data_IF_102346158406
#
_entry.id   IF_102346158406
#
_cell.length_a   1.000
_cell.length_b   1.000
_cell.length_c   1.000
_cell.angle_alpha   90.00
_cell.angle_beta   90.00
_cell.angle_gamma   90.00
#
_symmetry.space_group_name_H-M   'P 1'
#
loop_
_entity.id
_entity.type
_entity.pdbx_description
1 polymer ?
#
# COMPACT_ATOMS: atom_id res chain seq x y z
N UNK A 1 5.91 7.96 15.06
CA UNK A 1 6.10 6.80 14.51
C UNK A 1 5.82 6.17 14.00
N UNK A 2 7.00 5.78 12.94
CA UNK A 2 6.97 5.37 11.18
C UNK A 2 7.29 3.66 11.92
N UNK A 3 6.10 2.92 11.26
CA UNK A 3 6.25 1.34 11.69
C UNK A 3 5.94 0.66 10.09
N UNK A 4 7.05 -0.15 9.78
CA UNK A 4 6.72 -0.88 8.40
C UNK A 4 7.24 -2.26 8.85
N UNK A 5 5.97 -3.04 8.20
CA UNK A 5 5.68 -3.97 8.46
C UNK A 5 5.41 -4.82 6.75
N UNK A 6 6.06 -5.50 6.81
CA UNK A 6 5.86 -6.09 5.17
C UNK A 6 6.17 -8.06 5.45
N UNK A 7 4.76 -8.47 5.43
CA UNK A 7 4.55 -9.88 5.46
C UNK A 7 5.52 -10.78 4.44
N UNK A 8 6.02 -11.99 4.59
CA UNK A 8 6.30 -13.01 3.10
C UNK A 8 5.01 -13.11 2.60
N UNK A 9 5.21 -13.47 1.45
CA UNK A 9 4.35 -13.88 0.59
C UNK A 9 3.87 -14.93 0.96
N UNK A 10 2.62 -15.88 1.25
CA UNK A 10 2.37 -16.85 2.36
C UNK A 10 0.71 -17.23 1.63
N UNK A 11 0.49 -18.87 1.14
CA UNK A 11 -0.90 -18.93 0.75
C UNK A 11 -1.66 -19.77 1.89
N UNK A 12 -1.00 -19.02 3.56
CA UNK A 12 -2.05 -19.29 4.43
C UNK A 12 -2.87 -18.26 4.46
N UNK A 13 -3.66 -17.96 5.31
CA UNK A 13 -4.69 -16.89 5.63
C UNK A 13 -3.73 -15.73 6.17
N UNK A 14 -3.39 -14.82 5.53
CA UNK A 14 -3.01 -13.73 5.87
C UNK A 14 -3.83 -12.96 7.29
N UNK A 15 -3.27 -12.61 8.07
CA UNK A 15 -4.09 -11.94 9.36
C UNK A 15 -3.30 -10.86 10.15
N UNK A 16 -1.75 -10.62 9.63
CA UNK A 16 -0.71 -9.86 10.28
C UNK A 16 -1.00 -8.46 10.05
N UNK A 17 -1.35 -8.43 9.39
CA UNK A 17 -1.48 -6.74 8.97
C UNK A 17 -2.82 -6.30 9.93
N UNK A 18 -4.11 -7.01 10.27
CA UNK A 18 -4.88 -6.46 10.59
C UNK A 18 -4.66 -6.98 12.01
N UNK A 19 -3.67 -8.12 13.02
CA UNK A 19 -3.13 -8.18 14.05
C UNK A 19 -2.29 -7.12 14.60
N UNK A 20 -1.29 -6.36 13.43
CA UNK A 20 -0.08 -5.52 14.04
C UNK A 20 -0.83 -4.06 14.14
N UNK A 21 -2.00 -3.67 13.52
CA UNK A 21 -3.00 -2.80 13.58
C UNK A 21 -3.52 -2.68 15.06
N UNK A 22 -3.90 -3.59 15.59
CA UNK A 22 -4.40 -3.84 16.85
C UNK A 22 -3.49 -3.39 17.46
N UNK A 23 -2.22 -4.28 17.87
CA UNK A 23 -1.27 -4.13 18.35
C UNK A 23 -0.99 -2.84 18.70
N UNK A 24 -0.80 -2.26 17.38
CA UNK A 24 -0.53 -0.73 17.28
C UNK A 24 -0.89 0.21 17.70
N UNK A 25 -2.25 0.38 17.39
CA UNK A 25 -3.67 0.90 18.18
C UNK A 25 -3.49 0.83 19.76
N UNK A 26 -3.32 -0.15 20.28
CA UNK A 26 -3.69 -0.17 21.65
C UNK A 26 -2.33 0.00 22.24
N UNK A 27 -0.96 -0.22 22.02
CA UNK A 27 0.32 1.01 22.35
C UNK A 27 0.32 2.38 22.04
N UNK A 28 -0.86 2.86 21.03
CA UNK A 28 -0.36 4.55 21.11
C UNK A 28 -1.37 4.56 22.33
N UNK A 29 -2.59 4.09 22.24
CA UNK A 29 -3.86 4.73 23.80
C UNK A 29 -3.23 4.46 24.90
N UNK A 30 -2.61 3.22 25.01
CA UNK A 30 -1.62 3.36 26.59
C UNK A 30 -0.18 4.25 26.53
N UNK A 31 0.31 4.89 25.57
CA UNK A 31 1.16 6.18 25.71
C UNK A 31 0.61 7.52 25.23
N UNK A 32 -0.54 7.94 24.91
CA UNK A 32 -1.69 9.07 24.47
C UNK A 32 -0.91 9.33 22.61
N UNK A 33 -0.42 8.18 22.23
CA UNK A 33 -0.14 8.79 20.75
C UNK A 33 -1.23 9.27 19.98
N UNK A 34 -1.25 10.42 19.11
CA UNK A 34 -2.48 10.51 18.23
C UNK A 34 -1.99 10.32 17.00
N UNK A 35 -1.35 10.74 16.51
CA UNK A 35 -0.86 10.72 14.95
C UNK A 35 -0.50 8.70 14.54
N UNK A 36 -1.04 8.21 13.66
CA UNK A 36 -0.67 6.91 12.94
C UNK A 36 -1.01 6.99 11.71
N UNK A 37 -0.29 7.24 10.72
CA UNK A 37 -0.23 6.61 9.11
C UNK A 37 0.32 5.36 8.87
N UNK A 38 -0.57 4.79 8.49
CA UNK A 38 0.14 3.21 7.67
C UNK A 38 -0.42 2.67 6.10
N UNK A 39 0.22 1.57 5.92
CA UNK A 39 0.71 1.68 4.35
C UNK A 39 -0.81 0.82 4.29
N UNK A 40 -1.53 0.72 3.54
CA UNK A 40 -2.72 -0.24 2.57
C UNK A 40 -2.36 -0.63 1.13
N UNK A 41 -3.13 -0.80 0.76
CA UNK A 41 -2.91 -0.89 -0.71
C UNK A 41 -4.29 -0.43 -1.68
N UNK A 42 -4.39 0.24 -2.94
CA UNK A 42 -5.23 0.56 -3.75
C UNK A 42 -6.24 -0.78 -4.04
N UNK A 43 -5.51 -1.96 -3.97
CA UNK A 43 -6.22 -3.34 -4.26
C UNK A 43 -6.98 -3.62 -3.10
N UNK A 44 -7.36 -2.98 -1.90
CA UNK A 44 -8.36 -2.99 -0.85
C UNK A 44 -9.33 -2.11 -1.00
N UNK A 45 -9.46 -0.88 -2.16
CA UNK A 45 -9.89 -0.29 -2.68
C UNK A 45 -11.02 -1.29 -3.43
N UNK A 46 -12.47 -0.27 -3.42
CA UNK A 46 -13.73 -1.14 -4.30
C UNK A 46 -13.71 -0.22 -5.44
N UNK A 47 -12.27 0.29 -5.92
CA UNK A 47 -11.96 0.88 -7.14
C UNK A 47 -10.91 0.51 -8.50
N UNK A 48 -11.12 0.88 -9.60
CA UNK A 48 -10.72 0.37 -10.97
C UNK A 48 -10.39 1.49 -11.77
N UNK A 49 -9.37 2.16 -11.89
CA UNK A 49 -9.01 3.12 -12.96
C UNK A 49 -9.69 2.82 -14.63
N UNK A 50 -10.95 3.69 -15.12
CA UNK A 50 -11.24 3.79 -16.42
C UNK A 50 -9.87 3.01 -17.73
N UNK A 51 -9.14 3.63 -17.46
CA UNK A 51 -8.30 3.67 -18.37
C UNK A 51 -7.47 2.50 -18.42
N UNK A 52 -7.21 1.84 -17.25
CA UNK A 52 -6.59 0.69 -17.72
C UNK A 52 -6.68 -0.01 -18.95
N UNK A 53 -6.11 -1.08 -19.13
CA UNK A 53 -6.21 -1.60 -20.30
C UNK A 53 -6.46 -2.93 -20.29
N UNK A 54 -6.62 -3.66 -21.29
CA UNK A 54 -7.52 -5.12 -20.79
C UNK A 54 -6.27 -6.14 -20.31
N UNK A 55 -4.82 -5.93 -20.59
CA UNK A 55 -4.06 -6.49 -20.24
C UNK A 55 -3.51 -6.43 -18.42
N UNK A 56 -3.33 -5.27 -18.54
CA UNK A 56 -2.95 -4.79 -17.04
C UNK A 56 -4.22 -5.32 -15.98
N UNK A 57 -5.46 -5.15 -16.65
CA UNK A 57 -6.99 -5.69 -16.15
C UNK A 57 -6.24 -7.19 -15.52
N UNK A 58 -6.61 -7.66 -16.57
CA UNK A 58 -6.38 -9.60 -16.23
C UNK A 58 -4.98 -9.80 -15.19
N UNK A 59 -4.00 -9.27 -15.30
CA UNK A 59 -2.68 -9.48 -14.64
C UNK A 59 -3.00 -9.17 -13.27
N UNK A 60 -3.75 -7.83 -12.83
CA UNK A 60 -3.67 -7.68 -11.98
C UNK A 60 -5.04 -8.40 -10.84
N UNK A 61 -6.11 -9.00 -11.99
CA UNK A 61 -7.04 -9.70 -11.30
C UNK A 61 -6.42 -10.99 -11.19
N UNK A 62 -5.90 -11.66 -12.36
CA UNK A 62 -4.45 -12.92 -11.59
C UNK A 62 -3.78 -13.26 -10.39
N UNK A 63 -3.25 -11.81 -9.90
CA UNK A 63 -2.54 -12.03 -8.93
C UNK A 63 -3.44 -11.15 -7.46
N UNK A 64 -3.87 -11.13 -7.63
CA UNK A 64 -5.98 -10.62 -6.29
C UNK A 64 -6.20 -11.76 -6.58
N UNK A 65 -6.43 -12.54 -7.52
CA UNK A 65 -7.19 -14.01 -7.43
C UNK A 65 -6.64 -15.20 -6.91
N UNK A 66 -5.53 -15.59 -6.92
CA UNK A 66 -4.56 -16.13 -5.99
C UNK A 66 -4.00 -15.96 -5.21
N UNK A 67 -3.20 -14.79 -5.13
CA UNK A 67 -2.84 -14.63 -3.36
C UNK A 67 -3.45 -12.94 -3.13
N UNK A 68 -4.11 -12.27 -3.98
CA UNK A 68 -4.78 -11.19 -3.02
C UNK A 68 -6.15 -10.90 -2.12
N UNK A 69 -7.04 -12.29 -2.66
CA UNK A 69 -8.46 -11.96 -1.62
C UNK A 69 -7.87 -11.93 -0.39
N UNK A 70 -6.73 -13.28 0.59
CA UNK A 70 -7.35 -12.93 1.60
C UNK A 70 -5.97 -11.84 2.39
N UNK A 71 -5.40 -11.56 1.75
CA UNK A 71 -4.48 -10.10 1.63
C UNK A 71 -5.28 -8.62 1.56
N UNK A 72 -6.01 -8.95 0.67
CA UNK A 72 -6.73 -7.75 0.39
C UNK A 72 -7.88 -7.97 1.53
N UNK A 73 -8.53 -8.77 2.19
CA UNK A 73 -9.38 -9.21 3.44
C UNK A 73 -8.79 -8.74 4.17
N UNK A 74 -7.31 -8.97 4.46
CA UNK A 74 -6.84 -8.33 5.76
C UNK A 74 -6.53 -7.01 6.06
N UNK A 75 -6.20 -6.66 4.93
CA UNK A 75 -5.87 -4.83 4.81
C UNK A 75 -7.38 -4.45 4.86
N UNK A 76 -8.73 -5.02 4.01
CA UNK A 76 -9.80 -4.48 4.80
C UNK A 76 -9.54 -4.06 6.33
N UNK A 77 -9.52 -5.49 6.76
CA UNK A 77 -9.61 -5.52 8.50
C UNK A 77 -9.08 -4.47 9.33
N UNK A 78 -7.42 -4.75 8.48
CA UNK A 78 -6.57 -3.46 8.72
C UNK A 78 -7.23 -2.01 9.07
N UNK A 79 -7.27 -1.69 7.74
CA UNK A 79 -8.12 -0.09 7.68
C UNK A 79 -9.13 0.04 8.31
N UNK A 80 -10.17 -0.85 8.40
CA UNK A 80 -11.03 -0.86 9.62
C UNK A 80 -11.29 -0.59 11.36
N UNK A 81 -9.93 -1.60 11.42
CA UNK A 81 -9.55 -1.12 12.64
C UNK A 81 -8.87 -0.15 13.25
N UNK A 82 -8.06 0.50 11.83
CA UNK A 82 -7.53 2.34 12.13
C UNK A 82 -8.53 3.16 11.77
N UNK A 83 -9.23 2.47 11.39
CA UNK A 83 -10.53 3.90 10.99
C UNK A 83 -11.30 4.05 12.38
N UNK A 84 -11.50 2.36 13.11
CA UNK A 84 -12.44 2.57 14.28
C UNK A 84 -11.85 3.33 15.53
N UNK A 85 -10.58 3.40 15.65
CA UNK A 85 -9.63 3.43 17.17
C UNK A 85 -9.69 5.16 17.30
N UNK A 86 -10.45 6.31 16.76
CA UNK A 86 -10.23 7.19 17.25
C UNK A 86 -9.56 8.09 17.63
N UNK A 87 -8.36 7.72 16.95
CA UNK A 87 -6.68 8.29 16.48
C UNK A 87 -6.64 9.18 15.40
N UNK A 88 -5.69 10.03 15.11
CA UNK A 88 -5.78 11.00 14.00
C UNK A 88 -4.37 10.43 13.07
N UNK A 89 -5.38 9.24 12.65
CA UNK A 89 -5.26 8.28 10.71
C UNK A 89 -5.14 9.00 10.12
N UNK A 90 -3.92 8.56 9.22
CA UNK A 90 -4.12 8.68 7.52
C UNK A 90 -3.97 7.20 7.04
N UNK A 91 -4.13 6.64 6.16
CA UNK A 91 -4.15 5.38 5.56
C UNK A 91 -3.54 5.85 3.86
N UNK A 92 -2.28 5.46 3.71
CA UNK A 92 -1.82 5.45 2.06
C UNK A 92 -2.18 4.00 1.33
N UNK A 93 -2.69 4.60 0.50
CA UNK A 93 -2.79 3.64 -0.59
C UNK A 93 -1.88 3.74 -2.01
N UNK A 94 -1.07 3.11 -1.75
CA UNK A 94 -0.21 3.20 -2.89
C UNK A 94 -1.00 2.14 -4.46
N UNK A 95 -0.54 2.80 -5.70
CA UNK A 95 -0.87 1.86 -6.69
C UNK A 95 0.22 0.65 -6.55
N UNK A 96 0.49 0.13 -8.36
CA UNK A 96 1.85 -0.45 -8.33
C UNK A 96 3.15 -0.30 -7.64
N UNK A 97 3.75 -1.06 -6.86
CA UNK A 97 4.68 -0.28 -5.89
C UNK A 97 5.91 -1.01 -6.74
N UNK A 98 7.02 0.34 -7.20
CA UNK A 98 7.90 -0.19 -8.16
C UNK A 98 9.09 0.77 -7.77
N UNK A 99 10.16 0.51 -8.11
CA UNK A 99 11.88 0.97 -7.98
C UNK A 99 12.19 1.83 -9.42
N UNK A 100 12.11 3.22 -8.98
CA UNK A 100 12.09 4.32 -10.66
C UNK A 100 13.13 5.03 -10.26
N UNK A 101 14.45 5.58 -10.89
CA UNK A 101 15.27 6.27 -10.98
C UNK A 101 15.09 7.24 -11.15
N UNK A 102 15.49 8.92 -10.15
CA UNK A 102 15.22 9.77 -10.40
C UNK A 102 14.99 10.65 -11.00
N UNK A 103 14.58 11.89 -11.94
CA UNK A 103 13.93 12.47 -10.83
C UNK A 103 12.41 11.96 -10.65
N UNK A 104 11.21 12.32 -9.86
CA UNK A 104 9.88 11.30 -9.57
C UNK A 104 8.66 12.80 -9.14
N UNK A 105 7.94 12.81 -9.91
CA UNK A 105 6.81 13.20 -9.26
C UNK A 105 5.43 12.49 -8.49
N UNK A 106 5.19 13.03 -7.86
CA UNK A 106 3.81 12.18 -7.52
C UNK A 106 2.54 13.08 -6.65
N UNK A 107 1.51 12.61 -6.95
CA UNK A 107 0.43 13.64 -6.64
C UNK A 107 -0.30 12.16 -5.24
N UNK A 108 -1.09 13.18 -4.48
CA UNK A 108 -2.31 12.57 -3.61
C UNK A 108 -3.35 12.80 -4.29
N UNK A 109 -4.51 11.76 -4.00
CA UNK A 109 -5.77 12.00 -3.75
C UNK A 109 -6.67 11.33 -2.61
N UNK A 110 -7.89 11.75 -2.30
CA UNK A 110 -8.95 10.77 -1.42
C UNK A 110 -9.48 9.68 -2.04
N UNK A 111 -9.41 8.42 -1.56
CA UNK A 111 -9.76 7.22 -1.87
C UNK A 111 -9.36 6.90 -3.05
N UNK A 112 -9.16 7.33 -4.33
CA UNK A 112 -8.53 6.88 -5.54
C UNK A 112 -8.20 8.23 -6.62
N UNK A 113 -6.81 7.52 -6.98
CA UNK A 113 -6.20 8.09 -8.16
C UNK A 113 -5.84 7.50 -9.17
N UNK A 114 -6.34 8.27 -10.80
CA UNK A 114 -5.76 7.71 -11.61
C UNK A 114 -4.60 7.66 -11.71
N UNK A 115 -4.23 6.02 -12.51
CA UNK A 115 -2.43 5.74 -12.67
C UNK A 115 -2.02 4.55 -12.96
N UNK A 116 -1.01 4.31 -12.34
CA UNK A 116 -0.73 2.79 -12.85
C UNK A 116 0.69 2.15 -11.88
N UNK A 117 1.32 3.25 -11.06
CA UNK A 117 2.59 2.85 -10.21
C UNK A 117 2.40 4.07 -9.24
N UNK A 118 3.28 3.33 -7.95
CA UNK A 118 3.56 4.56 -7.29
C UNK A 118 5.35 3.84 -7.18
N UNK A 119 6.33 5.02 -7.21
CA UNK A 119 7.51 4.95 -7.29
C UNK A 119 7.60 4.28 -5.88
N UNK A 120 8.66 3.68 -5.16
CA UNK A 120 8.70 3.67 -3.54
C UNK A 120 9.26 4.82 -2.86
N UNK A 121 10.14 5.88 -3.48
CA UNK A 121 10.71 7.00 -3.20
C UNK A 121 9.57 8.09 -2.89
N UNK A 122 8.41 8.03 -3.80
CA UNK A 122 7.30 9.00 -3.45
C UNK A 122 6.51 8.11 -2.88
N UNK A 123 5.93 7.29 -2.51
CA UNK A 123 5.47 6.39 -1.37
C UNK A 123 6.21 7.38 0.05
N UNK A 124 7.37 6.90 -0.10
CA UNK A 124 8.19 7.87 1.45
C UNK A 124 8.54 8.69 1.63
N UNK A 125 8.23 9.64 0.47
CA UNK A 125 7.77 11.22 0.42
C UNK A 125 6.65 11.68 0.97
N UNK A 126 5.77 10.92 0.64
CA UNK A 126 4.30 11.51 0.83
C UNK A 126 3.48 10.94 2.37
N UNK A 127 4.47 9.94 2.98
CA UNK A 127 4.48 9.35 4.04
C UNK A 127 5.19 10.46 5.14
N UNK A 128 6.37 11.47 4.97
CA UNK A 128 6.90 11.86 5.49
C UNK A 128 6.10 13.93 5.66
N UNK A 129 5.53 13.53 4.30
CA UNK A 129 4.74 14.96 4.61
C UNK A 129 3.74 15.12 4.97
N UNK A 130 3.27 13.66 5.41
CA UNK A 130 2.13 13.38 6.08
C UNK A 130 2.23 13.38 7.34
N UNK A 131 3.45 13.69 8.09
CA UNK A 131 3.30 13.75 9.55
C UNK A 131 2.96 14.91 10.23
N UNK A 132 3.61 15.77 9.29
CA UNK A 132 2.92 17.41 9.99
C UNK A 132 1.24 18.20 9.33
N UNK A 133 0.82 16.90 8.38
CA UNK A 133 -0.43 17.48 7.75
C UNK A 133 -1.63 17.13 7.61
N UNK A 134 -2.16 17.92 8.70
CA UNK A 134 -3.57 17.75 9.38
C UNK A 134 -4.68 18.00 8.30
N UNK A 135 -4.60 18.30 6.75
CA UNK A 135 -5.39 18.27 5.71
C UNK A 135 -6.09 16.69 5.27
N UNK A 136 -5.58 15.54 5.67
CA UNK A 136 -5.64 14.15 6.00
C UNK A 136 -5.84 13.58 6.64
N UNK A 137 -6.52 14.13 7.91
CA UNK A 137 -6.58 13.25 9.31
C UNK A 137 -7.83 12.62 8.95
N UNK A 138 -7.83 11.57 9.04
CA UNK A 138 -9.12 10.08 9.23
C UNK A 138 -9.75 10.27 7.82
N UNK A 139 -8.60 9.97 6.90
CA UNK A 139 -9.01 10.12 5.49
C UNK A 139 -8.06 8.49 5.12
N UNK A 140 -8.47 8.34 3.70
CA UNK A 140 -7.92 6.98 2.87
C UNK A 140 -7.44 8.03 1.70
N UNK A 141 -5.95 7.93 1.78
CA UNK A 141 -5.14 9.02 0.61
C UNK A 141 -5.05 7.95 -0.54
N UNK A 142 -4.93 7.28 -1.54
CA UNK A 142 -4.52 7.23 -2.82
C UNK A 142 -3.10 8.24 -3.16
N UNK A 143 -2.30 7.53 -4.03
CA UNK A 143 -1.01 8.26 -4.41
C UNK A 143 -0.49 7.52 -5.46
N UNK A 144 -0.06 7.96 -6.34
CA UNK A 144 0.38 7.85 -7.82
C UNK A 144 1.56 8.39 -7.96
N UNK A 145 2.76 7.75 -8.82
CA UNK A 145 3.98 8.51 -9.49
C UNK A 145 3.02 8.90 -10.86
N UNK A 146 3.12 10.52 -11.33
CA UNK A 146 2.57 11.00 -12.04
C UNK A 146 3.36 11.46 -13.30
N UNK A 147 4.42 11.66 -13.34
CA UNK A 147 5.78 11.89 -14.36
C UNK A 147 6.28 10.36 -15.23
N UNK A 148 6.58 9.45 -14.42
CA UNK A 148 7.42 8.02 -14.32
C UNK A 148 6.19 7.06 -14.65
N UNK A 149 6.54 5.80 -15.57
CA UNK A 149 5.54 4.65 -15.27
C UNK A 149 6.53 3.62 -15.93
N UNK A 150 6.75 2.55 -15.42
CA UNK A 150 7.39 1.41 -15.80
C UNK A 150 6.75 0.25 -16.47
N UNK A 151 6.95 -0.14 -17.23
CA UNK A 151 6.60 -1.83 -17.95
C UNK A 151 6.22 -2.55 -16.43
N UNK A 152 4.93 -2.71 -16.70
CA UNK A 152 3.94 -3.68 -15.66
C UNK A 152 5.02 -5.33 -15.85
N UNK A 153 5.59 -5.69 -16.85
CA UNK A 153 5.88 -7.11 -17.10
C UNK A 153 7.34 -7.37 -16.41
N UNK A 154 8.03 -6.33 -17.21
CA UNK A 154 9.11 -5.69 -16.32
C UNK A 154 9.26 -5.68 -15.27
N UNK A 155 8.63 -5.28 -13.66
CA UNK A 155 8.15 -4.69 -12.95
C UNK A 155 7.98 -6.29 -12.18
N UNK A 156 7.47 -6.85 -12.40
CA UNK A 156 7.10 -8.31 -11.94
C UNK A 156 8.25 -9.13 -11.84
N UNK A 157 9.16 -9.15 -13.25
CA UNK A 157 9.74 -10.17 -13.29
C UNK A 157 11.30 -9.41 -12.37
N UNK A 158 11.62 -8.20 -12.41
CA UNK A 158 12.07 -7.72 -11.54
C UNK A 158 12.18 -7.68 -9.98
N UNK A 159 11.03 -7.41 -9.32
CA UNK A 159 10.55 -7.64 -8.37
C UNK A 159 10.12 -8.74 -7.27
N UNK A 160 9.44 -9.54 -8.19
CA UNK A 160 8.59 -10.78 -7.75
C UNK A 160 9.20 -12.28 -8.50
N UNK A 161 10.11 -12.08 -9.14
CA UNK A 161 11.19 -13.48 -9.99
C UNK A 161 12.41 -13.39 -9.12
N UNK A 162 12.93 -12.86 -10.05
CA UNK A 162 14.74 -12.34 -9.74
C UNK A 162 14.97 -12.71 -8.45
N UNK A 163 14.17 -12.08 -7.51
CA UNK A 163 14.87 -11.82 -5.92
C UNK A 163 14.14 -14.10 -5.56
N UNK A 164 13.44 -14.27 -5.94
CA UNK A 164 13.27 -15.28 -5.59
C UNK A 164 13.99 -16.55 -6.10
N UNK A 165 14.36 -16.90 -7.07
CA UNK A 165 15.45 -17.14 -7.65
C UNK A 165 16.86 -16.95 -7.40
N UNK A 166 17.13 -16.04 -6.79
CA UNK A 166 18.26 -15.61 -6.51
C UNK A 166 18.20 -16.44 -4.79
N UNK A 167 17.38 -16.49 -3.87
CA UNK A 167 16.92 -17.08 -2.69
C UNK A 167 16.87 -18.82 -2.45
N UNK A 168 17.62 -19.49 -3.48
CA UNK A 168 17.23 -20.49 -3.32
C UNK A 168 18.28 -21.33 -3.22
N UNK A 169 19.73 -21.08 -3.09
CA UNK A 169 20.48 -21.54 -2.65
C UNK A 169 21.38 -21.22 -1.23
N UNK A 170 20.33 -21.17 0.13
CA UNK A 170 21.38 -21.66 1.37
C UNK A 170 19.93 -22.49 2.30
#
# INVERSE_FOLDING_TARGET
>A
MASVLGTRFSKQPITSYSASARAIVEAMHARAIRRLIVTSSMAAADWRDPKMNWLERALITRILDRVGATLSDDLRRMERIVAGSGLDWTIMRPLGLTSMDPPTEYAIARNHIAGKQTARRDLAAAIADQLDRTADLQAAVAIATTNKTQSIPATIWREGIKPNLLGRNQ
#
